data_IF_288980726848
#
_entry.id   IF_288980726848
#
_cell.length_a   1.000
_cell.length_b   1.000
_cell.length_c   1.000
_cell.angle_alpha   90.00
_cell.angle_beta   90.00
_cell.angle_gamma   90.00
#
_symmetry.space_group_name_H-M   'P 1'
#
loop_
_entity.id
_entity.type
_entity.pdbx_description
1 polymer ?
#
# COMPACT_ATOMS: atom_id res chain seq x y z
N UNK A 1 3.29 18.27 -35.46
CA UNK A 1 3.32 18.59 -34.10
C UNK A 1 2.28 17.09 -33.56
N UNK A 2 3.03 16.01 -33.86
CA UNK A 2 1.97 14.69 -33.68
C UNK A 2 2.21 13.97 -32.10
N UNK A 3 1.08 14.73 -31.27
CA UNK A 3 0.90 13.57 -29.99
C UNK A 3 1.23 12.78 -30.21
N UNK A 4 2.68 12.16 -29.43
CA UNK A 4 2.97 10.97 -29.14
C UNK A 4 1.41 10.66 -28.55
N UNK A 5 1.18 9.14 -28.89
CA UNK A 5 -0.01 8.46 -28.29
C UNK A 5 0.53 7.53 -27.43
N UNK A 6 0.74 7.85 -25.96
CA UNK A 6 1.49 7.29 -24.93
C UNK A 6 0.14 5.63 -24.93
N UNK A 7 0.86 5.01 -25.34
CA UNK A 7 -0.02 3.40 -25.07
C UNK A 7 0.42 3.00 -23.67
N UNK A 8 -0.80 3.24 -22.85
CA UNK A 8 -0.88 2.94 -21.24
C UNK A 8 -1.34 1.51 -21.58
N UNK A 9 0.35 0.65 -21.63
CA UNK A 9 -0.37 -0.50 -21.53
C UNK A 9 -0.49 -1.43 -20.32
N UNK A 10 -1.15 -1.17 -19.53
CA UNK A 10 -1.26 -1.54 -18.25
C UNK A 10 -2.09 -3.02 -18.34
N UNK A 11 -1.02 -3.97 -17.27
CA UNK A 11 -2.28 -5.21 -17.42
C UNK A 11 -2.25 -5.18 -15.91
N UNK A 12 -3.68 -5.96 -15.57
CA UNK A 12 -4.24 -6.58 -14.47
C UNK A 12 -4.34 -7.75 -14.24
N UNK A 13 -4.14 -8.56 -12.80
CA UNK A 13 -4.05 -9.60 -12.16
C UNK A 13 -4.25 -9.49 -10.92
N UNK A 14 -5.91 -10.00 -10.82
CA UNK A 14 -7.10 -10.03 -9.74
C UNK A 14 -7.12 -8.09 -9.30
N UNK A 15 -6.53 -7.91 -7.77
CA UNK A 15 -6.18 -6.74 -7.39
C UNK A 15 -5.07 -5.70 -7.84
N UNK A 16 -4.20 -6.30 -8.23
CA UNK A 16 -2.69 -5.69 -8.98
C UNK A 16 -3.11 -5.40 -10.17
N UNK A 17 -2.56 -4.24 -9.97
CA UNK A 17 -2.31 -3.13 -11.46
C UNK A 17 -0.60 -3.02 -11.88
N UNK A 18 -0.48 -3.13 -13.01
CA UNK A 18 1.05 -2.83 -13.64
C UNK A 18 1.22 -2.13 -14.93
N UNK A 19 1.92 -1.22 -14.86
CA UNK A 19 2.42 -0.45 -15.21
C UNK A 19 3.64 -1.19 -16.45
N UNK A 20 3.12 -1.41 -17.72
CA UNK A 20 4.43 -2.31 -18.76
C UNK A 20 5.22 -0.65 -19.36
N UNK A 21 4.96 0.51 -18.55
CA UNK A 21 5.98 1.63 -19.38
C UNK A 21 7.35 1.09 -19.04
N UNK A 22 8.46 1.42 -19.82
CA UNK A 22 9.94 1.92 -19.51
C UNK A 22 10.55 2.19 -18.50
N UNK A 23 10.92 1.56 -17.32
CA UNK A 23 11.34 2.63 -16.32
C UNK A 23 12.79 2.40 -15.87
N UNK A 24 13.34 3.41 -15.86
CA UNK A 24 14.84 3.37 -15.48
C UNK A 24 16.14 2.91 -16.34
N UNK A 25 15.13 2.51 -17.83
CA UNK A 25 16.13 2.03 -18.95
C UNK A 25 15.53 0.78 -18.92
N UNK A 26 14.65 -0.21 -18.00
CA UNK A 26 14.20 -1.50 -17.83
C UNK A 26 12.47 -1.62 -18.32
N UNK A 27 12.33 -2.58 -18.71
CA UNK A 27 11.27 -3.14 -19.69
C UNK A 27 10.97 -4.25 -19.21
N UNK A 28 9.97 -4.50 -18.53
CA UNK A 28 9.24 -6.07 -17.94
C UNK A 28 8.65 -6.45 -19.44
N UNK A 29 8.24 -7.83 -19.96
CA UNK A 29 7.66 -8.36 -21.24
C UNK A 29 6.52 -8.25 -19.78
N UNK A 30 5.19 -8.31 -20.52
CA UNK A 30 3.65 -8.64 -20.03
C UNK A 30 3.52 -9.62 -19.64
N UNK A 31 4.21 -10.78 -19.66
CA UNK A 31 3.73 -12.12 -18.86
C UNK A 31 4.67 -12.25 -17.93
N UNK A 32 6.10 -11.30 -17.68
CA UNK A 32 7.07 -11.36 -16.33
C UNK A 32 6.02 -10.56 -15.72
N UNK A 33 5.58 -9.22 -15.97
CA UNK A 33 4.71 -8.54 -15.13
C UNK A 33 4.02 -9.23 -14.38
N UNK A 34 2.97 -10.23 -15.08
CA UNK A 34 1.90 -10.78 -15.02
C UNK A 34 2.30 -11.57 -13.66
N UNK A 35 3.10 -12.10 -14.29
CA UNK A 35 3.78 -13.86 -13.08
C UNK A 35 4.36 -13.05 -12.02
N UNK A 36 5.29 -11.89 -11.83
CA UNK A 36 5.58 -10.99 -10.72
C UNK A 36 3.79 -10.54 -9.85
N UNK A 37 3.36 -10.10 -10.32
CA UNK A 37 2.03 -9.93 -9.74
C UNK A 37 1.45 -10.76 -8.65
N UNK A 38 1.52 -11.94 -9.63
CA UNK A 38 0.70 -13.35 -8.70
C UNK A 38 2.13 -13.69 -7.78
N UNK A 39 3.28 -13.73 -8.09
CA UNK A 39 3.84 -13.65 -6.63
C UNK A 39 3.87 -12.72 -5.70
N UNK A 40 3.34 -11.14 -5.98
CA UNK A 40 3.21 -10.41 -5.24
C UNK A 40 1.76 -10.80 -4.49
N UNK A 41 0.87 -11.51 -5.21
CA UNK A 41 -0.31 -12.03 -4.49
C UNK A 41 -0.31 -12.84 -3.40
N UNK A 42 1.36 -13.37 -3.38
CA UNK A 42 1.14 -14.85 -2.12
C UNK A 42 0.57 -15.87 -3.23
N UNK A 43 0.45 -15.93 -4.68
CA UNK A 43 0.71 -17.45 -5.06
C UNK A 43 1.87 -18.41 -5.31
N UNK A 44 2.15 -19.54 -5.12
CA UNK A 44 3.53 -20.33 -5.57
C UNK A 44 3.38 -20.59 -7.05
N UNK A 45 4.82 -20.58 -7.68
CA UNK A 45 4.65 -20.66 -9.26
C UNK A 45 3.92 -21.73 -9.57
N UNK A 46 3.34 -23.11 -9.30
CA UNK A 46 2.53 -23.87 -9.77
C UNK A 46 1.30 -23.68 -10.12
N UNK A 47 0.91 -22.78 -8.48
CA UNK A 47 -0.43 -21.90 -8.61
C UNK A 47 -0.52 -20.67 -10.26
N UNK A 48 0.45 -20.11 -10.34
CA UNK A 48 0.38 -19.25 -11.34
C UNK A 48 0.24 -19.88 -12.17
N UNK A 49 0.93 -20.82 -12.69
CA UNK A 49 1.40 -22.29 -13.38
C UNK A 49 -0.21 -22.58 -13.81
N UNK A 50 -0.71 -22.97 -13.00
CA UNK A 50 -1.88 -23.34 -13.55
C UNK A 50 -3.17 -22.62 -13.78
N UNK A 51 -3.27 -21.09 -13.01
CA UNK A 51 -4.48 -20.22 -13.08
C UNK A 51 -4.11 -19.51 -14.40
N UNK A 52 -3.06 -19.75 -15.34
CA UNK A 52 -2.59 -19.50 -16.45
C UNK A 52 -2.42 -20.42 -17.37
N UNK A 53 -2.67 -21.72 -17.55
CA UNK A 53 -2.77 -23.23 -17.94
C UNK A 53 -1.05 -23.20 -18.65
N UNK A 54 -0.01 -22.47 -18.14
CA UNK A 54 1.02 -22.98 -18.62
C UNK A 54 1.84 -24.09 -17.58
N UNK A 55 2.91 -24.50 -18.38
CA UNK A 55 3.81 -25.47 -17.80
C UNK A 55 4.46 -24.75 -16.14
N UNK A 56 4.96 -25.26 -15.23
CA UNK A 56 5.37 -24.51 -13.80
C UNK A 56 6.79 -24.02 -14.31
N UNK A 57 7.43 -24.57 -15.06
CA UNK A 57 8.99 -24.57 -15.64
C UNK A 57 9.15 -23.21 -16.15
N UNK A 58 7.65 -22.85 -17.05
CA UNK A 58 7.58 -21.42 -17.85
C UNK A 58 7.59 -20.19 -17.30
N UNK A 59 6.48 -20.77 -16.18
CA UNK A 59 6.85 -19.38 -15.45
C UNK A 59 8.34 -19.37 -14.08
N UNK A 60 8.64 -20.45 -14.07
CA UNK A 60 9.86 -19.79 -13.08
C UNK A 60 10.84 -19.54 -14.62
N UNK A 61 11.12 -20.34 -15.75
CA UNK A 61 12.35 -19.19 -16.31
C UNK A 61 11.61 -18.09 -16.75
N UNK A 62 10.40 -17.46 -16.82
CA UNK A 62 10.04 -16.07 -17.49
C UNK A 62 10.35 -15.23 -16.28
N UNK A 63 9.78 -15.86 -15.08
CA UNK A 63 10.50 -15.27 -13.05
C UNK A 63 11.95 -14.99 -13.51
N UNK A 64 12.70 -16.24 -13.12
CA UNK A 64 14.01 -15.45 -13.86
C UNK A 64 14.62 -14.97 -15.08
N UNK A 65 13.87 -14.84 -15.88
CA UNK A 65 14.57 -13.49 -17.28
C UNK A 65 14.17 -12.16 -16.62
N UNK A 66 12.89 -12.13 -15.32
CA UNK A 66 12.49 -10.82 -15.07
C UNK A 66 13.06 -10.55 -13.76
N UNK A 67 13.77 -11.59 -12.83
CA UNK A 67 15.09 -10.97 -12.08
C UNK A 67 16.28 -10.28 -12.26
N UNK A 68 16.90 -11.12 -13.36
CA UNK A 68 18.24 -10.49 -13.85
C UNK A 68 17.74 -9.46 -14.66
N UNK A 69 16.43 -8.77 -15.21
CA UNK A 69 16.15 -7.41 -15.78
C UNK A 69 15.89 -6.31 -14.34
N UNK A 70 15.95 -6.98 -13.59
CA UNK A 70 15.60 -6.02 -12.18
C UNK A 70 16.78 -6.18 -11.33
N UNK A 71 18.15 -7.04 -11.59
CA UNK A 71 19.38 -7.59 -10.96
C UNK A 71 18.63 -7.84 -9.55
N UNK A 72 17.83 -8.89 -8.96
CA UNK A 72 17.96 -9.25 -7.93
C UNK A 72 17.69 -10.62 -7.91
N UNK A 73 18.54 -11.37 -6.95
CA UNK A 73 18.35 -13.14 -6.75
C UNK A 73 16.94 -13.46 -6.22
N UNK A 74 16.27 -12.92 -5.35
CA UNK A 74 14.84 -13.23 -4.72
C UNK A 74 14.01 -12.96 -5.30
N UNK A 75 12.80 -13.71 -5.24
CA UNK A 75 11.34 -13.18 -5.50
C UNK A 75 10.95 -12.29 -4.27
N UNK A 76 11.25 -12.02 -3.68
CA UNK A 76 10.61 -10.97 -2.56
C UNK A 76 11.26 -9.81 -2.82
N UNK A 77 12.67 -9.81 -3.05
CA UNK A 77 13.25 -8.30 -3.25
C UNK A 77 12.90 -8.20 -5.11
N UNK A 78 12.60 -8.94 -5.81
CA UNK A 78 12.06 -8.62 -7.07
C UNK A 78 10.61 -7.66 -7.09
N UNK A 79 9.84 -8.45 -6.03
CA UNK A 79 8.32 -7.61 -6.06
C UNK A 79 9.27 -5.92 -5.16
N UNK A 80 9.62 -6.42 -4.00
CA UNK A 80 10.00 -4.98 -3.56
C UNK A 80 10.59 -4.06 -4.29
N UNK A 81 11.60 -3.76 -5.50
CA UNK A 81 11.91 -3.32 -6.49
C UNK A 81 10.99 -2.79 -7.33
N UNK A 82 9.83 -3.83 -7.68
CA UNK A 82 9.29 -3.12 -8.69
C UNK A 82 8.26 -2.89 -8.00
N UNK A 83 7.77 -2.29 -6.66
CA UNK A 83 7.53 -1.50 -5.97
C UNK A 83 8.23 -0.10 -6.02
N UNK A 84 9.41 -0.51 -5.57
CA UNK A 84 9.99 0.74 -5.09
C UNK A 84 10.24 1.49 -6.99
N UNK A 85 10.53 1.08 -7.99
CA UNK A 85 10.07 1.62 -8.91
C UNK A 85 8.72 2.21 -9.91
N UNK A 86 7.90 1.59 -9.28
CA UNK A 86 6.06 2.08 -9.81
C UNK A 86 5.60 0.84 -10.51
N UNK A 87 6.09 0.39 -10.60
CA UNK A 87 5.59 -0.69 -11.87
C UNK A 87 4.62 -1.68 -11.37
N UNK A 88 4.25 -1.89 -9.88
CA UNK A 88 3.22 -2.59 -9.26
C UNK A 88 2.94 -1.64 -8.21
N UNK A 89 1.57 -1.42 -8.21
CA UNK A 89 1.51 -0.31 -7.26
C UNK A 89 0.34 -0.93 -5.96
N UNK A 90 0.72 -1.31 -5.23
CA UNK A 90 -0.04 -1.78 -3.86
C UNK A 90 -0.76 -0.39 -3.63
N UNK A 91 -1.94 -0.28 -3.40
CA UNK A 91 -2.68 1.29 -3.12
C UNK A 91 -2.12 1.22 -1.50
N UNK A 92 -1.97 0.37 -0.80
CA UNK A 92 -1.08 0.38 0.77
C UNK A 92 0.28 1.33 0.79
N UNK A 93 1.05 1.69 -0.11
CA UNK A 93 1.90 2.52 -0.12
C UNK A 93 1.48 3.70 -0.09
N UNK A 94 0.43 4.05 -0.79
CA UNK A 94 -0.07 5.71 -1.20
C UNK A 94 -0.92 5.70 0.34
N UNK A 95 -1.68 4.94 0.76
CA UNK A 95 -2.30 5.09 1.72
C UNK A 95 -1.80 5.01 3.24
N UNK A 96 -0.17 3.86 3.18
CA UNK A 96 0.41 4.43 4.22
C UNK A 96 1.54 5.89 4.31
N UNK A 97 1.54 6.57 2.87
CA UNK A 97 2.18 7.92 3.22
C UNK A 97 0.99 8.74 3.57
N UNK A 98 -0.15 8.83 2.94
CA UNK A 98 -1.35 9.55 3.44
C UNK A 98 -1.68 9.43 5.05
N UNK A 99 -1.29 8.72 5.86
CA UNK A 99 -1.87 8.42 7.07
C UNK A 99 -0.69 8.93 8.12
N UNK A 100 0.82 8.58 7.55
CA UNK A 100 2.17 8.77 7.77
C UNK A 100 1.67 10.75 8.58
N UNK A 101 1.68 10.92 7.09
CA UNK A 101 1.17 13.07 6.58
C UNK A 101 0.46 13.21 7.12
N UNK A 102 -1.33 12.60 7.70
CA UNK A 102 -1.83 13.28 8.33
C UNK A 102 -1.95 12.70 10.41
N UNK A 103 -0.78 12.10 10.60
CA UNK A 103 -0.49 11.35 11.60
C UNK A 103 0.37 12.55 12.03
N UNK A 104 1.14 13.43 11.51
CA UNK A 104 1.94 14.43 12.21
C UNK A 104 1.22 15.52 12.32
N UNK A 105 -0.58 16.17 11.68
CA UNK A 105 -1.48 16.93 12.00
C UNK A 105 -1.54 16.46 13.44
N UNK A 106 -1.78 15.74 13.92
CA UNK A 106 -2.25 15.38 15.17
C UNK A 106 -1.67 15.70 16.15
N UNK A 107 -0.66 16.21 16.54
CA UNK A 107 0.57 16.61 17.76
C UNK A 107 0.44 17.97 17.61
N UNK A 108 -0.58 18.69 16.66
CA UNK A 108 -1.22 20.57 16.79
C UNK A 108 -2.17 20.83 17.29
N UNK A 109 -3.19 19.94 17.24
CA UNK A 109 -4.55 20.11 17.99
C UNK A 109 -4.81 19.30 19.50
N UNK A 110 -3.71 18.93 20.40
CA UNK A 110 -4.17 18.81 22.09
C UNK A 110 -5.03 20.23 22.42
N UNK A 111 -6.61 19.96 21.66
CA UNK A 111 -7.85 20.37 22.56
C UNK A 111 -7.71 20.14 24.28
N UNK A 112 -7.29 20.74 24.93
CA UNK A 112 -7.84 20.78 26.31
C UNK A 112 -9.04 20.80 26.45
N UNK A 113 -9.19 18.94 27.45
CA UNK A 113 -10.57 19.05 27.31
C UNK A 113 -10.98 20.25 28.74
N UNK A 114 -12.33 21.05 28.43
CA UNK A 114 -12.32 21.99 29.57
C UNK A 114 -13.19 20.94 31.12
N UNK A 115 -11.72 21.09 31.57
CA UNK A 115 -12.31 20.50 33.34
C UNK A 115 -13.64 20.92 33.82
N UNK A 116 -14.75 20.04 33.78
CA UNK A 116 -16.01 20.69 34.53
C UNK A 116 -15.41 21.35 35.77
N UNK A 117 -15.51 22.68 36.07
CA UNK A 117 -15.48 22.84 37.63
C UNK A 117 -16.90 23.04 37.74
N UNK A 118 -16.85 21.47 38.62
CA UNK A 118 -18.26 21.58 39.20
C UNK A 118 -18.59 22.81 40.07
N UNK A 119 -19.29 23.44 40.14
CA UNK A 119 -19.72 24.22 41.28
C UNK A 119 -20.24 23.70 42.20
N UNK A 120 -19.66 23.43 43.61
CA UNK A 120 -20.41 23.09 44.96
C UNK A 120 -21.23 24.23 45.69
N UNK A 121 -22.41 24.04 45.18
CA UNK A 121 -23.53 24.93 45.71
C UNK A 121 -23.38 24.62 47.61
N UNK A 122 -22.63 25.54 47.80
CA UNK A 122 -22.84 25.31 49.46
C UNK A 122 -24.18 25.78 49.94
N UNK A 123 -24.94 24.38 50.39
CA UNK A 123 -26.12 24.98 51.06
C UNK A 123 -25.61 25.42 52.34
N UNK A 124 -26.03 26.73 52.97
CA UNK A 124 -25.93 27.35 54.21
C UNK A 124 -27.13 26.95 55.17
N UNK A 125 -26.95 25.77 55.59
CA UNK A 125 -28.26 25.35 56.67
C UNK A 125 -27.89 26.42 57.61
N UNK A 126 -28.75 27.33 57.62
CA UNK A 126 -29.16 28.50 59.10
C UNK A 126 -29.85 27.67 60.24
N UNK A 127 -29.47 26.77 61.34
CA UNK A 127 -30.43 26.56 61.99
C UNK A 127 -30.74 27.83 63.14
N UNK A 128 -31.92 27.45 63.39
CA UNK A 128 -32.87 27.91 63.95
C UNK A 128 -32.39 27.59 65.48
N UNK A 129 -32.73 28.32 66.37
CA UNK A 129 -32.17 27.91 67.54
C UNK A 129 -33.58 28.44 68.22
N UNK A 130 -34.54 28.03 68.85
CA UNK A 130 -35.64 27.87 69.47
C UNK A 130 -35.02 28.48 71.01
N UNK A 131 -34.99 29.58 71.43
CA UNK A 131 -34.51 29.76 73.15
C UNK A 131 -35.77 29.42 73.67
N UNK A 132 -36.30 29.14 74.76
CA UNK A 132 -37.28 29.15 75.90
C UNK A 132 -37.60 30.22 76.45
#
# INVERSE_FOLDING_TARGET
MAMESTEQKTITFGHWKADITERDGVRLAPREALYLMGVASGMTHKEIARANGVNPATVTNRLQSAYLKLAVWRSAGAVAEAMRRGWIAPLCLLLMFATVMSGQQQNLYRVRQPRNTRHELVRSVRSNRETA
#
